data_IF_308044400461
#
_entry.id   IF_308044400461
#
_cell.length_a   1.000
_cell.length_b   1.000
_cell.length_c   1.000
_cell.angle_alpha   90.00
_cell.angle_beta   90.00
_cell.angle_gamma   90.00
#
_symmetry.space_group_name_H-M   'P 1'
#
loop_
_entity.id
_entity.type
_entity.pdbx_description
1 polymer ?
#
# COMPACT_ATOMS: atom_id res chain seq x y z
N UNK A 1 23.78 -13.81 14.60
CA UNK A 1 24.44 -14.36 13.15
C UNK A 1 24.45 -13.00 12.29
N UNK A 2 25.31 -12.77 11.61
CA UNK A 2 25.64 -11.87 10.79
C UNK A 2 24.68 -10.67 10.30
N UNK A 3 23.38 -11.37 10.00
CA UNK A 3 22.38 -10.75 9.13
C UNK A 3 21.84 -9.81 10.50
N UNK A 4 21.42 -10.23 11.77
CA UNK A 4 20.76 -9.13 12.39
C UNK A 4 21.43 -8.02 12.76
N UNK A 5 22.43 -8.20 12.82
CA UNK A 5 23.79 -6.78 12.88
C UNK A 5 23.08 -6.19 11.56
N UNK A 6 22.66 -6.41 10.44
CA UNK A 6 22.62 -5.64 9.53
C UNK A 6 21.19 -4.72 9.20
N UNK A 7 20.24 -5.13 10.38
CA UNK A 7 18.96 -5.09 10.70
C UNK A 7 18.49 -3.76 11.55
N UNK A 8 18.35 -2.48 11.59
CA UNK A 8 17.47 -1.90 12.57
C UNK A 8 15.90 -1.69 12.29
N UNK A 9 15.70 -2.32 13.19
CA UNK A 9 14.02 -1.61 13.11
C UNK A 9 13.43 -0.85 14.25
N UNK A 10 12.69 -0.12 14.04
CA UNK A 10 12.37 1.40 14.43
C UNK A 10 10.39 0.93 14.33
N UNK A 11 10.18 1.58 15.72
CA UNK A 11 9.17 1.60 15.97
C UNK A 11 8.50 2.64 16.35
N UNK A 12 7.61 3.37 15.44
CA UNK A 12 7.48 5.00 15.31
C UNK A 12 6.39 5.19 13.86
N UNK A 13 6.09 6.08 13.86
CA UNK A 13 5.05 6.45 12.52
C UNK A 13 6.14 6.75 11.24
N UNK A 14 6.19 5.78 10.37
CA UNK A 14 6.81 6.16 9.70
C UNK A 14 7.10 7.50 8.67
N UNK A 15 6.00 8.44 9.16
CA UNK A 15 6.55 9.98 8.59
C UNK A 15 7.35 10.70 9.92
N UNK A 16 8.07 9.82 10.70
CA UNK A 16 9.16 10.73 11.68
C UNK A 16 10.49 10.23 11.66
N UNK A 17 10.13 9.51 10.10
CA UNK A 17 11.60 8.85 10.22
C UNK A 17 12.27 9.42 8.54
N UNK A 18 13.17 10.71 8.62
CA UNK A 18 13.50 10.71 7.59
C UNK A 18 14.94 10.55 7.58
N UNK A 19 15.86 10.20 8.46
CA UNK A 19 17.36 9.69 8.68
C UNK A 19 17.74 8.51 8.90
N UNK A 20 18.90 7.79 8.55
CA UNK A 20 19.53 8.63 7.66
C UNK A 20 18.80 8.14 6.15
N UNK A 21 19.24 9.32 4.94
CA UNK A 21 18.42 9.32 4.11
C UNK A 21 18.94 7.57 3.43
N UNK A 22 17.99 6.97 2.59
CA UNK A 22 18.35 5.76 2.25
C UNK A 22 18.48 5.94 0.60
N UNK A 23 18.57 5.18 -0.38
CA UNK A 23 18.16 4.68 -1.42
C UNK A 23 17.20 4.26 -2.35
N UNK A 24 16.61 3.43 -1.27
CA UNK A 24 15.65 2.88 -1.71
C UNK A 24 14.49 2.91 -0.41
N UNK A 25 13.24 3.34 -0.69
CA UNK A 25 12.17 3.02 0.31
C UNK A 25 11.13 2.54 -0.13
N UNK A 26 10.95 0.84 0.33
CA UNK A 26 9.63 0.44 0.11
C UNK A 26 8.65 0.40 0.52
N UNK A 27 7.37 1.15 0.09
CA UNK A 27 6.09 1.04 0.95
C UNK A 27 5.28 0.04 0.26
N UNK A 28 5.23 -1.13 0.71
CA UNK A 28 4.24 -2.58 0.15
C UNK A 28 3.62 -3.21 1.20
N UNK A 29 2.67 -1.99 1.73
CA UNK A 29 1.95 -2.15 2.78
C UNK A 29 0.87 -1.13 2.48
N UNK A 30 0.48 -0.81 1.56
CA UNK A 30 -1.03 0.15 1.42
C UNK A 30 -0.74 1.19 2.58
N UNK A 31 0.01 1.51 2.98
CA UNK A 31 0.21 2.84 4.23
C UNK A 31 -0.65 4.23 3.66
N UNK A 32 -0.52 4.65 2.48
CA UNK A 32 -0.87 5.85 1.39
C UNK A 32 -2.63 5.45 1.48
N UNK A 33 -2.90 4.28 1.48
CA UNK A 33 -4.65 4.25 1.66
C UNK A 33 -5.38 4.89 2.52
N UNK A 34 -4.43 5.26 4.35
CA UNK A 34 -4.90 5.47 5.24
C UNK A 34 -5.27 7.42 5.21
N UNK A 35 -4.87 7.58 4.40
CA UNK A 35 -4.85 8.98 4.41
C UNK A 35 -6.01 9.66 3.58
N UNK A 36 -6.68 9.95 4.35
CA UNK A 36 -8.39 10.39 3.87
C UNK A 36 -8.21 11.76 3.10
N UNK A 37 -7.05 12.58 3.74
CA UNK A 37 -7.07 14.03 3.09
C UNK A 37 -6.00 14.13 2.13
N UNK A 38 -5.64 14.93 1.38
CA UNK A 38 -5.11 14.87 0.43
C UNK A 38 -3.82 16.14 1.17
N UNK A 39 -3.96 16.89 1.60
CA UNK A 39 -2.95 17.81 2.84
C UNK A 39 -2.20 16.53 3.49
N UNK A 40 -2.87 15.58 4.25
CA UNK A 40 -1.81 14.40 4.68
C UNK A 40 -1.53 13.43 3.37
N UNK A 41 -1.64 12.74 2.73
CA UNK A 41 -1.23 12.19 1.45
C UNK A 41 0.43 12.88 0.90
N UNK A 42 0.32 14.32 1.01
CA UNK A 42 0.89 15.23 0.06
C UNK A 42 2.25 15.17 1.50
N UNK A 43 2.00 15.48 2.54
CA UNK A 43 2.53 15.48 3.47
C UNK A 43 3.47 13.96 3.78
N UNK A 44 2.45 13.15 3.75
CA UNK A 44 3.35 11.35 3.53
C UNK A 44 4.95 11.34 2.44
N UNK A 45 4.60 11.61 1.08
CA UNK A 45 5.12 11.79 -0.03
C UNK A 45 6.62 13.02 -0.14
N UNK A 46 6.17 14.42 0.43
CA UNK A 46 6.78 15.01 0.84
C UNK A 46 8.13 14.60 1.93
N UNK A 47 8.10 13.82 2.87
CA UNK A 47 8.48 13.09 4.02
C UNK A 47 9.65 11.75 3.62
N UNK A 48 8.23 11.13 3.02
CA UNK A 48 9.50 10.05 1.78
C UNK A 48 10.32 10.72 1.09
N UNK A 49 10.25 11.53 -0.06
CA UNK A 49 10.97 11.83 -0.33
C UNK A 49 12.67 12.84 0.36
N UNK A 50 12.42 13.27 1.41
CA UNK A 50 13.15 13.85 2.40
C UNK A 50 14.03 12.62 2.95
N UNK A 51 13.69 11.47 2.71
CA UNK A 51 14.08 9.75 3.10
C UNK A 51 15.05 9.69 2.21
N UNK A 52 14.90 10.10 1.28
CA UNK A 52 15.95 9.66 0.09
C UNK A 52 16.84 10.49 -0.39
N UNK A 53 18.14 9.87 -1.05
CA UNK A 53 19.15 10.58 -1.79
C UNK A 53 18.57 10.89 -3.04
N UNK A 54 19.49 12.03 -3.57
CA UNK A 54 18.77 12.90 -4.67
C UNK A 54 18.49 11.69 -5.65
N UNK A 55 18.68 11.04 -6.29
CA UNK A 55 18.69 9.97 -7.14
C UNK A 55 17.80 8.29 -6.76
N UNK A 56 17.59 8.22 -5.20
CA UNK A 56 16.69 7.62 -5.07
C UNK A 56 15.34 6.85 -5.02
N UNK A 57 14.88 5.93 -5.16
CA UNK A 57 13.82 5.44 -5.57
C UNK A 57 12.57 5.35 -4.38
N UNK A 58 11.58 5.44 -4.68
CA UNK A 58 10.15 5.07 -3.54
C UNK A 58 9.53 4.00 -4.60
N UNK A 59 8.83 2.99 -4.15
CA UNK A 59 8.76 1.93 -4.62
C UNK A 59 7.42 1.70 -3.53
N UNK A 60 6.03 1.65 -4.34
CA UNK A 60 4.73 1.41 -3.62
C UNK A 60 3.92 0.75 -4.59
N UNK A 61 3.30 -0.39 -3.08
CA UNK A 61 1.96 -0.85 -3.86
C UNK A 61 0.69 0.14 -4.36
N UNK A 62 0.17 0.10 -5.55
CA UNK A 62 -1.01 0.98 -5.86
C UNK A 62 -1.93 -0.62 -5.36
N UNK A 63 -3.14 0.06 -4.88
CA UNK A 63 -4.49 -1.12 -4.79
C UNK A 63 -5.37 -0.59 -5.84
N UNK A 64 -5.68 -1.50 -6.00
CA UNK A 64 -6.39 -1.70 -7.88
C UNK A 64 -6.95 -0.27 -8.31
N UNK A 65 -6.55 -0.55 -9.83
CA UNK A 65 -7.49 0.53 -10.36
C UNK A 65 -8.71 0.90 -10.52
N UNK A 66 -9.15 1.69 -11.31
CA UNK A 66 -10.73 2.43 -11.66
C UNK A 66 -11.58 1.29 -10.94
N UNK A 67 -10.93 -0.24 -11.79
CA UNK A 67 -12.02 -1.31 -11.76
C UNK A 67 -12.16 -1.63 -10.22
N UNK A 68 -11.69 -1.45 -9.09
CA UNK A 68 -11.38 -1.47 -7.67
C UNK A 68 -12.96 -0.37 -7.32
N UNK A 69 -13.60 0.46 -8.17
CA UNK A 69 -14.92 0.98 -7.66
C UNK A 69 -16.02 0.56 -8.28
N UNK A 70 -15.56 -0.85 -8.77
CA UNK A 70 -16.77 -1.43 -10.14
C UNK A 70 -17.73 -2.53 -9.48
N UNK A 71 -18.98 -2.56 -9.03
CA UNK A 71 -19.16 -3.37 -8.54
C UNK A 71 -18.80 -4.97 -8.91
N UNK A 72 -18.06 -5.49 -8.09
CA UNK A 72 -17.91 -6.97 -9.12
C UNK A 72 -18.62 -8.12 -8.77
N UNK A 73 -19.20 -8.52 -9.70
CA UNK A 73 -20.57 -9.63 -9.39
C UNK A 73 -20.09 -10.64 -9.97
N UNK A 74 -19.86 -11.79 -9.76
CA UNK A 74 -19.73 -13.43 -10.15
C UNK A 74 -20.68 -14.03 -10.10
N UNK A 75 -21.67 -14.63 -10.89
CA UNK A 75 -22.30 -15.43 -10.82
C UNK A 75 -22.00 -16.68 -11.24
N UNK A 76 -22.61 -17.77 -10.55
CA UNK A 76 -22.12 -19.46 -10.83
C UNK A 76 -23.32 -20.49 -10.45
N UNK A 77 -23.83 -21.31 -12.10
CA UNK A 77 -24.73 -21.75 -11.42
C UNK A 77 -24.63 -23.01 -10.83
N UNK A 78 -25.10 -23.27 -9.74
CA UNK A 78 -25.26 -24.43 -9.21
C UNK A 78 -25.73 -26.07 -9.90
N UNK A 79 -24.57 -26.75 -10.07
CA UNK A 79 -24.62 -28.20 -10.57
C UNK A 79 -25.99 -29.37 -10.17
N UNK A 80 -27.08 -29.46 -10.81
CA UNK A 80 -28.22 -30.08 -10.08
C UNK A 80 -29.40 -29.65 -9.62
N UNK A 81 -29.19 -28.31 -9.17
CA UNK A 81 -30.04 -27.06 -8.82
C UNK A 81 -30.63 -26.11 -9.76
N UNK A 82 -32.09 -25.85 -10.01
CA UNK A 82 -32.44 -24.53 -10.65
C UNK A 82 -32.17 -23.32 -9.65
N UNK A 83 -31.07 -23.00 -9.12
CA UNK A 83 -30.43 -22.39 -8.63
C UNK A 83 -28.74 -21.42 -9.07
N UNK A 84 -28.72 -19.93 -8.73
CA UNK A 84 -27.51 -19.53 -9.45
C UNK A 84 -27.34 -18.87 -8.30
N UNK A 85 -25.85 -19.18 -7.62
CA UNK A 85 -25.39 -18.43 -6.56
C UNK A 85 -24.82 -16.74 -7.01
N UNK A 86 -24.87 -15.58 -6.60
CA UNK A 86 -23.97 -14.42 -6.72
C UNK A 86 -23.45 -14.14 -5.81
N UNK A 87 -22.29 -13.76 -5.88
CA UNK A 87 -21.29 -12.86 -5.14
C UNK A 87 -21.19 -11.77 -5.81
N UNK A 88 -21.29 -10.67 -4.53
CA UNK A 88 -21.39 -9.59 -5.17
C UNK A 88 -19.92 -8.30 -3.46
N UNK A 89 -19.06 -8.35 -4.79
CA UNK A 89 -18.37 -7.43 -4.07
C UNK A 89 -18.40 -6.12 -4.37
N UNK A 90 -18.73 -5.32 -3.03
CA UNK A 90 -19.08 -3.53 -3.26
C UNK A 90 -17.74 -3.14 -2.83
N UNK A 91 -16.54 -2.44 -3.02
CA UNK A 91 -15.47 -1.95 -2.24
C UNK A 91 -15.89 -0.82 -1.64
#
# INVERSE_FOLDING_TARGET
>A
GDLVDRITLIIDDVRNVTEPQVDIVCAFNFSYCLFEQRDELRKYFELTRASLVDDGLLILDLFGGTECEDVLEEETEIEDEPATYVWEHVS
#
